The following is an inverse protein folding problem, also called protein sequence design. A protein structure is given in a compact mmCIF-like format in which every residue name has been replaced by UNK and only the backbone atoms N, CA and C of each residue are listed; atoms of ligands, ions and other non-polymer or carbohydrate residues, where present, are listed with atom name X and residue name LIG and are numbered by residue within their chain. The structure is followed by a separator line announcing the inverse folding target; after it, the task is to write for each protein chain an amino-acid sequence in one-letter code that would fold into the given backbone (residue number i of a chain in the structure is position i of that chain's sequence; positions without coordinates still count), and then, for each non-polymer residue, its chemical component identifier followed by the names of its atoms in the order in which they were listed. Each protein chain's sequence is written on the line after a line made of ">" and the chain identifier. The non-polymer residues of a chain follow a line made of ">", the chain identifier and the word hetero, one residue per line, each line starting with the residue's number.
data_IF_633234949510
#
_entry.id   IF_633234949510
#
_cell.length_a   1.000
_cell.length_b   1.000
_cell.length_c   1.000
_cell.angle_alpha   90.00
_cell.angle_beta   90.00
_cell.angle_gamma   90.00
#
_symmetry.space_group_name_H-M   'P 1'
#
loop_
_entity.id
_entity.type
_entity.pdbx_description
1 polymer ?
#
# COMPACT_ATOMS: atom_id res chain seq x y z
N UNK A 1 16.38 19.30 -9.87
CA UNK A 1 14.89 18.93 -9.35
C UNK A 1 14.63 19.40 -8.14
N UNK A 2 13.76 20.34 -7.39
CA UNK A 2 13.28 20.95 -6.42
C UNK A 2 13.00 19.45 -5.27
N UNK A 3 13.70 19.89 -3.65
CA UNK A 3 13.97 18.98 -2.97
C UNK A 3 12.38 19.46 -1.50
N UNK A 4 11.69 17.88 -1.74
CA UNK A 4 11.23 17.95 -0.77
C UNK A 4 11.80 17.33 0.59
N UNK A 5 11.71 17.76 1.65
CA UNK A 5 11.86 17.42 2.63
C UNK A 5 11.33 16.49 3.67
N UNK A 6 12.15 15.00 3.53
CA UNK A 6 11.26 14.03 4.69
C UNK A 6 12.00 14.11 5.82
N UNK A 7 11.24 13.90 6.95
CA UNK A 7 11.40 13.52 8.25
C UNK A 7 13.12 12.89 8.69
N UNK A 8 13.90 12.97 9.22
CA UNK A 8 14.80 11.70 9.22
C UNK A 8 14.55 10.98 10.42
N UNK A 9 15.49 9.64 10.35
CA UNK A 9 16.00 8.75 9.16
C UNK A 9 14.91 8.83 8.44
N UNK A 10 15.38 8.84 6.94
CA UNK A 10 14.82 8.44 5.68
C UNK A 10 15.44 7.84 4.33
N UNK A 11 15.29 6.43 4.43
CA UNK A 11 15.98 5.74 2.87
C UNK A 11 14.92 5.19 2.22
N UNK A 12 15.42 6.21 0.61
CA UNK A 12 14.26 6.17 -0.42
C UNK A 12 14.54 4.78 -0.43
N UNK A 13 15.30 4.29 -1.13
CA UNK A 13 15.02 2.49 -1.98
C UNK A 13 14.96 1.77 -1.02
N UNK A 14 15.22 1.40 0.23
CA UNK A 14 14.26 1.01 1.35
C UNK A 14 12.58 1.19 0.92
N UNK A 15 12.21 2.30 1.39
CA UNK A 15 10.97 2.72 1.20
C UNK A 15 10.37 2.40 -0.31
N UNK A 16 11.44 2.60 -1.17
CA UNK A 16 10.39 2.21 -2.55
C UNK A 16 10.44 0.89 -3.21
N UNK A 17 11.40 -0.09 -2.40
CA UNK A 17 11.58 -1.05 -3.07
C UNK A 17 10.77 -2.28 -3.41
N UNK A 18 9.41 -1.57 -3.03
CA UNK A 18 7.93 -2.52 -3.36
C UNK A 18 7.24 -2.32 -4.65
N UNK A 19 7.79 -1.10 -5.33
CA UNK A 19 7.55 -1.10 -6.41
C UNK A 19 8.72 -1.67 -7.92
N UNK A 20 9.63 -2.30 -6.96
CA UNK A 20 10.31 -3.38 -7.54
C UNK A 20 9.91 -4.67 -7.39
N UNK A 21 9.44 -4.75 -6.01
CA UNK A 21 9.60 -6.44 -5.87
C UNK A 21 8.81 -7.69 -6.37
N UNK A 22 7.72 -6.95 -7.18
CA UNK A 22 6.75 -8.01 -8.10
C UNK A 22 6.44 -7.37 -9.31
N UNK A 23 7.67 -6.69 -10.20
CA UNK A 23 7.40 -6.23 -11.17
C UNK A 23 7.40 -4.96 -12.05
N UNK A 24 7.10 -4.37 -12.74
CA UNK A 24 6.84 -3.09 -12.96
C UNK A 24 5.02 -2.80 -12.65
N UNK A 25 5.32 -1.81 -12.17
CA UNK A 25 3.96 -1.19 -11.77
C UNK A 25 3.69 0.43 -12.94
N UNK A 26 3.23 0.62 -13.66
CA UNK A 26 2.65 1.95 -15.12
C UNK A 26 2.39 2.77 -14.45
N UNK A 27 1.54 2.96 -13.12
CA UNK A 27 1.06 4.00 -12.91
C UNK A 27 2.49 4.20 -11.27
N UNK A 28 2.92 3.83 -11.02
CA UNK A 28 4.17 3.79 -9.98
C UNK A 28 5.66 2.99 -10.67
N UNK A 29 6.09 3.86 -11.66
CA UNK A 29 6.88 2.91 -12.61
C UNK A 29 8.38 3.49 -11.78
N UNK A 30 8.90 2.53 -11.82
CA UNK A 30 10.48 2.31 -11.40
C UNK A 30 11.28 2.04 -12.28
N UNK A 31 12.16 3.19 -12.90
CA UNK A 31 13.27 3.24 -13.75
C UNK A 31 14.11 4.24 -13.16
N UNK A 32 15.39 3.90 -14.47
CA UNK A 32 16.94 5.30 -14.67
C UNK A 32 16.76 5.88 -12.71
N UNK A 33 17.00 4.43 -11.66
CA UNK A 33 16.83 5.12 -10.09
C UNK A 33 16.12 6.37 -9.47
N UNK A 34 14.91 6.09 -10.41
CA UNK A 34 14.05 6.92 -9.53
C UNK A 34 12.55 6.22 -9.92
N UNK A 35 11.85 6.91 -9.18
CA UNK A 35 9.93 6.92 -9.51
C UNK A 35 9.74 7.33 -10.17
N UNK A 36 8.58 6.77 -10.79
CA UNK A 36 7.69 7.75 -12.06
C UNK A 36 6.38 7.68 -11.76
N UNK A 37 5.70 8.68 -11.90
CA UNK A 37 4.02 8.59 -11.86
C UNK A 37 3.34 10.03 -12.39
N UNK A 38 2.58 9.57 -12.72
CA UNK A 38 1.49 10.65 -13.63
C UNK A 38 0.98 11.35 -12.28
N UNK A 39 1.13 12.61 -12.56
CA UNK A 39 -0.32 13.73 -11.57
C UNK A 39 -0.85 14.36 -12.41
N UNK A 40 -1.96 14.80 -12.22
CA UNK A 40 -2.58 15.85 -13.62
C UNK A 40 -2.33 15.96 -14.65
N UNK A 41 -1.83 15.13 -15.16
CA UNK A 41 -1.52 14.57 -16.74
C UNK A 41 -0.08 15.17 -17.15
N UNK A 42 1.13 15.16 -15.78
CA UNK A 42 2.15 15.52 -15.89
C UNK A 42 2.90 14.22 -15.35
N UNK A 43 3.99 14.00 -15.97
CA UNK A 43 5.08 12.90 -15.04
C UNK A 43 5.49 13.84 -14.11
N UNK A 44 6.05 13.12 -13.01
CA UNK A 44 6.66 13.73 -11.89
C UNK A 44 7.52 12.54 -11.35
N UNK A 45 9.21 12.97 -11.40
CA UNK A 45 10.21 11.96 -11.20
C UNK A 45 10.14 12.50 -9.34
N UNK A 46 10.24 11.06 -8.42
CA UNK A 46 11.26 10.75 -7.59
C UNK A 46 12.45 10.38 -7.48
N UNK A 47 13.38 10.93 -6.87
CA UNK A 47 14.86 10.09 -6.85
C UNK A 47 15.39 10.66 -5.35
N UNK A 48 16.33 10.04 -4.80
CA UNK A 48 16.62 10.08 -3.48
C UNK A 48 17.44 11.37 -3.34
N UNK A 49 17.58 12.03 -2.79
CA UNK A 49 18.53 13.03 -2.34
C UNK A 49 18.97 13.35 -0.65
N UNK A 50 19.61 14.09 -0.28
CA UNK A 50 20.45 13.94 0.73
C UNK A 50 19.48 15.45 1.52
N UNK A 51 18.82 14.81 2.56
CA UNK A 51 17.65 15.10 3.76
C UNK A 51 16.54 15.13 3.18
N UNK A 52 16.35 14.25 1.98
CA UNK A 52 14.40 14.21 1.35
C UNK A 52 14.74 13.29 0.27
N UNK A 53 13.30 13.93 -0.79
CA UNK A 53 13.51 13.22 -2.10
C UNK A 53 13.50 14.30 -2.88
N UNK A 54 14.49 14.29 -3.98
CA UNK A 54 14.43 15.20 -5.52
C UNK A 54 12.81 14.95 -6.25
N UNK A 55 12.45 15.96 -6.52
CA UNK A 55 11.11 15.79 -7.16
C UNK A 55 10.37 16.89 -7.94
N UNK A 56 10.48 16.49 -9.69
CA UNK A 56 10.24 17.28 -10.18
C UNK A 56 8.89 16.77 -11.24
N UNK A 57 7.86 17.88 -11.70
CA UNK A 57 8.00 19.50 -11.12
C UNK A 57 6.84 18.66 -9.38
N UNK A 58 7.80 19.86 -8.52
CA UNK A 58 7.21 19.88 -7.13
C UNK A 58 6.47 21.35 -7.45
N UNK A 59 5.48 21.22 -6.88
CA UNK A 59 3.81 22.30 -7.04
C UNK A 59 2.70 22.09 -6.15
N UNK A 60 2.28 22.81 -5.98
CA UNK A 60 0.63 22.29 -5.40
C UNK A 60 -0.16 21.54 -5.67
N UNK A 61 0.05 21.02 -6.53
CA UNK A 61 -0.45 19.52 -7.37
C UNK A 61 -0.06 18.43 -6.91
N UNK A 62 1.58 18.13 -7.14
CA UNK A 62 2.23 17.26 -7.15
C UNK A 62 2.78 16.98 -5.40
N UNK A 63 2.66 17.88 -4.72
CA UNK A 63 3.44 17.67 -3.57
C UNK A 63 2.14 16.63 -2.62
N UNK A 64 1.37 17.22 -2.61
CA UNK A 64 0.23 16.20 -1.96
C UNK A 64 0.35 14.20 -1.99
N UNK A 65 0.19 14.46 -3.51
CA UNK A 65 0.64 13.11 -4.29
C UNK A 65 2.09 12.49 -3.43
N UNK A 66 2.85 13.06 -3.73
CA UNK A 66 4.10 12.25 -3.51
C UNK A 66 4.33 12.59 -1.94
N UNK A 67 4.30 13.61 -0.96
CA UNK A 67 3.66 13.20 0.31
C UNK A 67 3.20 11.40 0.72
N UNK A 68 1.83 11.23 0.28
CA UNK A 68 1.53 10.29 0.53
C UNK A 68 2.19 8.87 -0.30
N UNK A 69 2.77 9.43 -1.33
CA UNK A 69 4.05 8.15 -1.81
C UNK A 69 4.90 8.14 -0.82
N UNK A 70 5.32 8.94 -0.33
CA UNK A 70 6.56 8.90 1.27
C UNK A 70 6.11 8.30 2.02
N UNK A 71 4.61 8.39 2.47
CA UNK A 71 4.22 8.16 3.89
C UNK A 71 4.04 9.08 4.49
N UNK A 72 4.12 10.74 4.08
CA UNK A 72 3.96 11.71 4.80
C UNK A 72 3.10 11.50 6.27
N UNK A 73 1.95 11.16 6.45
CA UNK A 73 1.18 10.70 6.95
C UNK A 73 1.24 10.53 8.65
N UNK A 74 2.32 9.04 8.53
CA UNK A 74 2.86 8.40 9.31
C UNK A 74 3.98 9.17 10.24
N UNK A 75 3.62 8.81 11.68
CA UNK A 75 4.55 9.26 12.40
C UNK A 75 5.24 8.15 13.27
N UNK A 76 6.98 7.78 12.66
CA UNK A 76 7.44 7.04 13.16
C UNK A 76 7.84 7.24 14.13
N UNK A 77 8.29 8.20 14.81
CA UNK A 77 8.69 8.60 15.83
C UNK A 77 8.08 8.11 16.92
N UNK A 78 7.00 8.42 17.04
CA UNK A 78 6.08 7.96 18.04
C UNK A 78 6.42 6.24 18.27
N UNK A 79 6.15 5.82 16.89
CA UNK A 79 5.97 4.17 16.50
C UNK A 79 7.64 3.88 16.67
N UNK A 80 8.42 4.56 16.93
CA UNK A 80 9.78 3.97 17.44
C UNK A 80 9.99 3.91 18.71
N UNK A 81 9.55 4.86 19.67
CA UNK A 81 9.55 4.99 20.86
C UNK A 81 8.53 3.89 21.45
N UNK A 82 8.01 3.83 21.20
CA UNK A 82 6.61 2.64 21.40
C UNK A 82 7.11 1.00 20.95
N UNK A 83 7.64 1.42 19.86
CA UNK A 83 8.51 -0.48 19.86
C UNK A 83 9.97 -0.53 20.70
N UNK A 84 10.24 0.48 21.28
CA UNK A 84 11.47 0.21 21.78
C UNK A 84 11.55 0.28 23.17
N UNK A 85 10.21 0.91 23.60
CA UNK A 85 9.72 0.46 25.28
C UNK A 85 8.74 -0.39 25.32
N UNK A 86 8.00 -1.31 24.62
CA UNK A 86 6.73 -1.77 24.98
C UNK A 86 7.07 -3.49 24.10
N UNK A 87 8.11 -3.35 23.05
CA UNK A 87 7.86 -4.57 21.94
C UNK A 87 9.60 -4.96 21.52
N UNK A 88 10.33 -5.84 22.11
CA UNK A 88 11.30 -6.27 21.44
C UNK A 88 11.93 -6.66 20.05
N UNK A 89 10.63 -7.14 19.36
CA UNK A 89 10.76 -7.77 17.92
C UNK A 89 10.77 -6.32 17.49
N UNK A 90 9.73 -5.62 17.68
CA UNK A 90 9.58 -4.57 16.82
C UNK A 90 10.65 -2.90 17.15
N UNK A 91 11.18 -3.68 17.99
CA UNK A 91 12.70 -2.81 18.60
C UNK A 91 13.41 -3.36 17.37
N UNK A 92 13.84 -4.12 16.92
CA UNK A 92 14.30 -4.60 16.63
C UNK A 92 14.74 -4.36 15.11
N UNK A 93 13.23 -4.94 14.37
CA UNK A 93 12.90 -4.35 13.72
C UNK A 93 13.01 -3.03 13.02
N UNK A 94 12.42 -2.11 13.83
CA UNK A 94 12.43 -0.17 13.70
C UNK A 94 14.22 -0.51 13.85
N UNK A 95 15.81 -0.83 14.09
CA UNK A 95 16.69 -0.64 14.15
C UNK A 95 17.07 -0.98 12.83
N UNK A 96 16.26 -2.22 12.28
CA UNK A 96 17.25 -2.82 11.05
C UNK A 96 16.83 -2.40 9.71
N UNK A 97 15.39 -1.75 9.86
CA UNK A 97 14.30 -0.68 8.93
C UNK A 97 14.57 0.48 9.07
N UNK A 98 15.96 1.13 9.56
CA UNK A 98 16.17 2.70 10.08
C UNK A 98 15.75 3.32 8.71
N UNK A 99 15.48 4.41 8.46
CA UNK A 99 15.20 5.13 7.57
C UNK A 99 13.71 3.98 6.33
N UNK A 100 12.94 2.85 6.69
CA UNK A 100 11.67 2.54 5.98
C UNK A 100 10.54 3.33 6.70
N UNK A 101 9.96 3.88 5.58
CA UNK A 101 8.64 4.13 5.47
C UNK A 101 7.77 4.00 4.56
N UNK A 102 6.48 3.29 4.93
CA UNK A 102 5.25 2.90 4.17
C UNK A 102 4.75 3.56 3.17
N UNK A 103 4.88 2.99 1.56
CA UNK A 103 4.47 4.51 0.88
C UNK A 103 2.68 4.11 1.11
N UNK A 104 1.51 5.05 0.63
CA UNK A 104 0.94 4.91 0.72
C UNK A 104 0.02 5.38 -0.59
N UNK A 105 -1.00 4.60 -0.83
CA UNK A 105 -1.89 5.09 -2.12
C UNK A 105 -2.58 6.23 -2.30
N UNK A 106 -2.22 6.82 -3.49
CA UNK A 106 -2.45 8.57 -2.91
C UNK A 106 -4.27 8.53 -3.47
N UNK A 107 -4.81 8.03 -4.58
CA UNK A 107 -5.73 7.87 -4.86
C UNK A 107 -6.57 7.08 -4.48
N UNK A 108 -8.02 7.32 -4.09
CA UNK A 108 -8.69 6.32 -3.67
C UNK A 108 -9.15 4.91 -4.45
N UNK A 109 -9.38 5.55 -5.52
CA UNK A 109 -10.31 4.48 -6.43
C UNK A 109 -8.62 3.71 -7.15
N UNK A 110 -7.67 4.09 -7.46
CA UNK A 110 -6.78 3.38 -7.52
C UNK A 110 -6.53 2.14 -6.14
N UNK A 111 -6.88 2.66 -5.32
CA UNK A 111 -6.36 1.63 -4.13
C UNK A 111 -7.55 0.90 -4.31
N UNK A 112 -8.41 0.47 -4.36
CA UNK A 112 -9.89 -0.33 -4.60
C UNK A 112 -9.59 -1.10 -5.46
N UNK A 113 -9.87 -0.74 -6.58
CA UNK A 113 -9.20 -1.56 -8.02
C UNK A 113 -7.96 -2.22 -7.96
N UNK A 114 -6.78 -1.63 -7.05
CA UNK A 114 -5.30 -2.16 -6.80
C UNK A 114 -5.84 -3.43 -6.08
N UNK A 115 -6.98 -3.22 -4.72
CA UNK A 115 -7.26 -4.45 -4.13
C UNK A 115 -8.31 -5.39 -4.66
N UNK A 116 -8.72 -4.96 -5.90
CA UNK A 116 -9.63 -6.13 -6.35
C UNK A 116 -8.85 -6.87 -7.40
N UNK A 117 -7.78 -6.26 -7.67
CA UNK A 117 -7.20 -7.08 -8.64
C UNK A 117 -6.26 -8.21 -7.74
N UNK A 118 -5.92 -7.76 -6.77
CA UNK A 118 -4.93 -8.78 -5.94
C UNK A 118 -5.62 -9.76 -5.40
N UNK A 119 -7.12 -9.65 -5.14
CA UNK A 119 -8.02 -10.89 -4.69
C UNK A 119 -7.36 -11.74 -4.99
N UNK A 120 -7.16 -12.97 -4.56
CA UNK A 120 -7.23 -14.55 -4.51
C UNK A 120 -6.40 -14.89 -5.18
N UNK A 121 -4.72 -14.29 -5.84
CA UNK A 121 -3.98 -14.23 -6.88
C UNK A 121 -2.58 -14.29 -6.80
N UNK A 122 -1.53 -14.31 -6.88
CA UNK A 122 -0.54 -13.83 -6.52
C UNK A 122 0.15 -12.31 -6.78
N UNK A 123 0.34 -11.42 -6.15
CA UNK A 123 1.24 -10.18 -6.75
C UNK A 123 1.24 -9.95 -8.23
N UNK A 124 2.21 -11.21 -8.38
CA UNK A 124 2.64 -10.85 -10.22
C UNK A 124 2.08 -10.87 -11.05
N UNK A 125 0.72 -12.09 -10.83
CA UNK A 125 -0.40 -11.72 -11.82
C UNK A 125 -1.35 -10.83 -11.63
N UNK A 126 -1.17 -10.34 -10.05
CA UNK A 126 -2.40 -8.88 -10.15
C UNK A 126 -1.50 -7.92 -10.63
N UNK A 127 -0.39 -7.20 -10.53
CA UNK A 127 0.71 -6.28 -11.45
C UNK A 127 0.05 -6.70 -13.04
N UNK A 128 0.30 -8.09 -13.46
CA UNK A 128 1.01 -8.14 -14.87
C UNK A 128 -0.99 -7.45 -15.85
N UNK A 129 -1.72 -8.11 -14.40
CA UNK A 129 -3.56 -7.67 -15.34
C UNK A 129 -3.48 -6.31 -14.66
N UNK A 130 -2.80 -5.52 -13.97
CA UNK A 130 -3.42 -4.21 -13.38
C UNK A 130 -2.60 -3.29 -14.55
N UNK A 131 -1.37 -3.80 -14.89
CA UNK A 131 -0.76 -3.12 -16.13
C UNK A 131 -1.24 -3.15 -17.23
N UNK A 132 -1.83 -4.48 -17.54
CA UNK A 132 -3.07 -4.45 -19.03
C UNK A 132 -3.62 -3.48 -18.94
N UNK A 133 -4.54 -3.10 -17.73
CA UNK A 133 -5.19 -1.85 -17.60
C UNK A 133 -4.88 -0.79 -17.61
N UNK A 134 -3.83 -0.64 -17.18
CA UNK A 134 -3.63 0.90 -17.01
C UNK A 134 -3.16 1.27 -18.89
N UNK A 135 -1.95 0.46 -19.44
CA UNK A 135 -2.03 0.32 -20.96
C UNK A 135 -3.42 0.61 -21.78
N UNK A 136 -4.16 0.07 -21.48
CA UNK A 136 -5.28 0.18 -22.10
C UNK A 136 -6.47 1.66 -22.21
N UNK A 137 -6.57 1.67 -20.52
CA UNK A 137 -7.90 2.86 -20.12
C UNK A 137 -6.84 3.62 -20.01
N UNK A 138 -5.29 4.01 -19.15
CA UNK A 138 -4.60 5.04 -18.61
C UNK A 138 -4.03 6.17 -19.71
N UNK A 139 -3.66 6.98 -19.18
CA UNK A 139 -2.98 8.01 -20.39
C UNK A 139 -1.32 8.02 -20.13
N UNK A 140 -0.77 7.88 -20.98
CA UNK A 140 0.80 8.11 -21.13
C UNK A 140 0.96 9.38 -20.50
N UNK A 141 1.98 9.64 -20.45
CA UNK A 141 2.95 11.07 -19.62
C UNK A 141 4.22 10.58 -19.26
N UNK A 142 5.08 10.98 -20.41
CA UNK A 142 6.76 10.59 -19.95
C UNK A 142 7.38 9.11 -19.82
N UNK A 143 8.03 8.63 -18.85
CA UNK A 143 8.37 7.30 -18.87
C UNK A 143 6.33 6.00 -18.14
N UNK A 144 5.16 7.19 -17.47
CA UNK A 144 4.65 6.20 -16.65
C UNK A 144 3.37 6.38 -17.62
N UNK A 145 2.15 6.04 -16.93
CA UNK A 145 0.72 6.26 -17.01
C UNK A 145 0.01 6.96 -16.00
N UNK A 146 -0.91 7.62 -16.34
CA UNK A 146 -1.79 7.81 -15.51
C UNK A 146 -2.78 6.65 -14.97
N UNK A 147 -3.08 6.52 -13.94
CA UNK A 147 -4.45 5.16 -13.78
C UNK A 147 -5.63 5.39 -14.11
N UNK A 148 -6.35 4.73 -14.93
CA UNK A 148 -7.45 5.26 -15.32
C UNK A 148 -8.63 5.63 -14.45
N UNK A 149 -9.09 6.46 -14.98
CA UNK A 149 -10.36 7.58 -13.89
C UNK A 149 -11.66 6.64 -13.99
N UNK A 150 -12.52 6.41 -12.53
CA UNK A 150 -13.51 6.35 -12.54
C UNK A 150 -14.45 6.67 -13.57
N UNK A 151 -14.95 8.04 -14.40
CA UNK A 151 -15.14 7.84 -15.73
C UNK A 151 -15.12 7.36 -16.80
N UNK A 152 -13.86 7.53 -16.76
CA UNK A 152 -13.62 6.12 -17.90
C UNK A 152 -14.07 4.70 -18.01
N UNK A 153 -13.33 3.99 -16.67
CA UNK A 153 -13.67 2.85 -16.37
C UNK A 153 -15.45 2.06 -16.20
N UNK A 154 -15.92 3.53 -16.23
CA UNK A 154 -17.96 3.28 -15.70
C UNK A 154 -18.25 3.36 -17.42
N UNK A 155 -17.48 3.92 -18.31
CA UNK A 155 -17.74 3.17 -19.55
C UNK A 155 -17.66 2.15 -20.42
N UNK A 156 -16.47 1.39 -19.91
CA UNK A 156 -16.31 -0.11 -20.24
C UNK A 156 -17.01 -0.70 -19.52
N UNK A 157 -17.09 -1.77 -21.01
CA UNK A 157 -17.99 -3.31 -20.70
C UNK A 157 -16.52 -4.13 -19.93
N UNK A 158 -17.74 -5.39 -18.91
CA UNK A 158 -16.93 -6.10 -18.33
C UNK A 158 -15.90 -6.92 -18.82
N UNK A 159 -16.69 -7.31 -20.52
CA UNK A 159 -15.57 -7.47 -21.43
C UNK A 159 -14.37 -7.01 -21.68
N UNK A 160 -14.37 -5.91 -21.96
CA UNK A 160 -13.14 -5.21 -22.26
C UNK A 160 -12.02 -5.93 -21.28
N UNK A 161 -12.82 -5.94 -19.82
CA UNK A 161 -11.47 -6.03 -18.88
C UNK A 161 -11.12 -7.59 -18.91
N UNK A 162 -12.32 -8.40 -18.66
CA UNK A 162 -11.89 -9.48 -18.95
C UNK A 162 -11.12 -10.60 -20.23
N UNK A 163 -10.80 -9.80 -21.06
CA UNK A 163 -10.26 -9.45 -22.61
C UNK A 163 -8.38 -9.31 -21.68
N UNK A 164 -8.54 -8.33 -20.83
CA UNK A 164 -7.23 -7.84 -20.26
C UNK A 164 -6.84 -8.90 -19.33
N UNK A 165 -8.00 -10.11 -19.10
CA UNK A 165 -7.10 -11.02 -17.89
C UNK A 165 -7.57 -10.91 -16.47
N UNK A 166 -8.55 -10.14 -16.63
CA UNK A 166 -9.79 -10.04 -15.06
C UNK A 166 -10.29 -11.46 -15.43
N UNK A 167 -10.77 -11.74 -14.65
CA UNK A 167 -11.91 -12.64 -13.89
C UNK A 167 -13.53 -11.77 -14.19
N UNK A 168 -14.20 -12.38 -14.76
CA UNK A 168 -15.85 -12.32 -15.32
C UNK A 168 -15.84 -11.18 -13.33
N UNK A 169 -15.52 -12.18 -12.59
CA UNK A 169 -16.60 -11.49 -11.44
C UNK A 169 -15.61 -9.90 -10.81
N UNK A 170 -14.25 -10.16 -11.12
CA UNK A 170 -13.14 -9.26 -10.95
C UNK A 170 -13.72 -7.54 -11.96
N UNK A 171 -14.06 -8.12 -12.98
CA UNK A 171 -13.97 -6.79 -14.28
C UNK A 171 -15.38 -6.38 -13.77
N UNK A 172 -17.35 -7.14 -13.80
CA UNK A 172 -18.27 -6.91 -12.44
C UNK A 172 -17.53 -5.97 -11.78
N UNK A 173 -17.00 -6.05 -10.47
CA UNK A 173 -16.66 -5.26 -9.18
C UNK A 173 -15.59 -3.93 -9.74
N UNK A 174 -14.71 -3.95 -10.98
CA UNK A 174 -13.61 -2.94 -10.89
C UNK A 174 -15.19 -1.86 -12.05
N UNK A 175 -15.76 -1.94 -12.83
CA UNK A 175 -16.88 -1.65 -13.83
C UNK A 175 -17.69 -0.91 -12.98
N UNK A 176 -18.18 -1.92 -11.73
CA UNK A 176 -19.82 -1.63 -10.41
C UNK A 176 -19.07 -0.64 -9.56
N UNK A 177 -17.89 -0.75 -9.30
CA UNK A 177 -17.25 0.36 -8.30
C UNK A 177 -17.11 1.64 -8.77
N UNK A 178 -16.51 1.73 -10.44
CA UNK A 178 -16.60 3.09 -11.14
C UNK A 178 -17.94 3.53 -11.67
N UNK A 179 -19.09 2.65 -11.57
CA UNK A 179 -20.43 3.93 -11.32
C UNK A 179 -21.18 3.40 -10.11
N UNK A 180 -20.27 3.39 -9.17
CA UNK A 180 -20.99 3.55 -7.72
C UNK A 180 -21.27 5.03 -7.26
N UNK A 181 -22.51 5.52 -6.75
CA UNK A 181 -22.09 6.51 -6.08
C UNK A 181 -21.58 6.60 -4.64
N UNK A 182 -20.85 5.98 -4.19
CA UNK A 182 -19.74 6.21 -3.28
C UNK A 182 -18.77 7.34 -3.22
N UNK A 183 -19.25 8.21 -2.22
CA UNK A 183 -18.36 9.53 -2.14
C UNK A 183 -16.92 8.95 -1.71
N UNK A 184 -15.69 8.68 -2.33
CA UNK A 184 -14.43 8.01 -1.73
C UNK A 184 -14.12 8.96 -1.10
N UNK A 185 -14.26 10.29 -1.40
CA UNK A 185 -12.99 11.54 -0.66
C UNK A 185 -13.56 11.70 0.17
N UNK A 186 -15.14 11.46 0.78
CA UNK A 186 -16.13 11.88 1.93
C UNK A 186 -15.40 10.44 3.30
N UNK A 187 -14.81 9.41 2.64
CA UNK A 187 -14.06 8.40 3.43
C UNK A 187 -13.14 8.49 4.37
N UNK A 188 -12.28 9.42 3.92
CA UNK A 188 -11.26 10.42 4.71
C UNK A 188 -11.57 10.74 5.82
N UNK A 189 -12.70 11.56 6.41
CA UNK A 189 -13.26 12.49 7.61
C UNK A 189 -14.29 10.89 7.97
N UNK A 190 -14.72 10.15 7.65
CA UNK A 190 -15.78 9.07 8.20
C UNK A 190 -14.71 8.30 9.16
N UNK A 191 -15.66 7.46 10.39
CA UNK A 191 -14.69 6.51 11.21
C UNK A 191 -14.42 5.36 10.59
N UNK A 192 -13.54 4.31 10.97
CA UNK A 192 -13.17 3.12 10.62
C UNK A 192 -14.26 2.23 10.29
N UNK A 193 -15.23 2.01 11.08
CA UNK A 193 -16.09 1.59 11.47
C UNK A 193 -17.26 1.95 9.77
N UNK A 194 -17.79 2.81 9.88
CA UNK A 194 -18.38 3.86 8.62
C UNK A 194 -17.75 3.32 7.50
N UNK A 195 -16.54 3.57 7.14
CA UNK A 195 -15.68 3.54 6.50
C UNK A 195 -15.68 2.07 5.70
N UNK A 196 -15.91 1.01 6.91
CA UNK A 196 -15.87 -0.62 6.42
C UNK A 196 -17.26 -1.06 6.00
N UNK A 197 -18.25 -0.02 6.73
CA UNK A 197 -19.96 -0.55 6.73
C UNK A 197 -20.08 0.15 5.18
N UNK A 198 -19.43 1.18 4.55
CA UNK A 198 -19.68 2.19 3.30
C UNK A 198 -19.22 1.04 2.17
N UNK A 199 -17.30 0.93 2.36
CA UNK A 199 -16.78 -0.04 1.50
C UNK A 199 -17.65 -1.69 1.45
N UNK A 200 -18.26 -2.48 1.94
CA UNK A 200 -18.40 -3.53 2.12
C UNK A 200 -19.79 -3.47 1.41
N UNK A 201 -20.71 -2.48 1.40
CA UNK A 201 -21.69 -2.22 0.90
C UNK A 201 -21.50 -2.28 -0.94
N UNK A 202 -20.00 -1.81 -1.11
CA UNK A 202 -20.15 -1.76 -2.76
C UNK A 202 -19.73 -3.50 -3.10
N UNK A 203 -20.12 -4.32 -4.02
CA UNK A 203 -20.12 -5.53 -4.39
C UNK A 203 -18.65 -5.80 -4.71
N UNK A 204 -18.34 -6.55 -4.18
CA UNK A 204 -16.61 -7.04 -4.54
C UNK A 204 -16.07 -6.65 -3.62
N UNK A 205 -16.70 -5.77 -2.70
CA UNK A 205 -15.46 -5.15 -1.24
C UNK A 205 -15.49 -5.98 -0.17
N UNK A 206 -14.60 -6.91 0.30
CA UNK A 206 -14.93 -7.12 1.44
C UNK A 206 -14.23 -6.86 2.95
N UNK A 207 -14.09 -7.81 3.59
CA UNK A 207 -13.57 -7.04 5.41
C UNK A 207 -11.71 -6.68 4.80
N UNK A 208 -10.95 -7.57 3.92
CA UNK A 208 -9.70 -7.65 3.50
C UNK A 208 -9.27 -6.42 2.70
N UNK A 209 -10.56 -6.17 1.88
CA UNK A 209 -10.42 -4.79 1.09
C UNK A 209 -10.42 -3.55 1.94
N UNK A 210 -10.88 -3.18 2.99
CA UNK A 210 -11.65 -2.58 3.55
C UNK A 210 -10.56 -2.11 4.57
N UNK A 211 -10.05 -3.58 5.49
CA UNK A 211 -9.15 -3.20 6.09
C UNK A 211 -7.63 -2.83 5.59
N UNK A 212 -7.57 -3.02 4.37
CA UNK A 212 -5.99 -2.53 3.32
C UNK A 212 -6.52 -1.11 2.96
N UNK A 213 -7.53 -0.57 2.86
CA UNK A 213 -7.69 0.61 2.01
C UNK A 213 -7.82 1.47 3.18
N UNK A 214 -8.34 1.37 4.70
CA UNK A 214 -7.55 1.85 6.36
C UNK A 214 -6.23 2.28 6.30
N UNK A 215 -5.52 0.47 5.85
CA UNK A 215 -4.21 0.71 6.45
C UNK A 215 -3.45 1.74 5.01
N UNK A 216 -3.71 1.33 3.72
CA UNK A 216 -2.47 2.05 2.76
C UNK A 216 -3.21 3.02 2.02
N UNK A 217 -4.58 3.67 1.93
CA UNK A 217 -5.28 4.68 1.92
C UNK A 217 -5.60 5.77 2.96
N UNK A 218 -5.87 5.44 4.40
CA UNK A 218 -6.05 6.40 5.00
C UNK A 218 -5.44 6.18 6.11
N UNK A 219 -3.84 5.69 5.74
CA UNK A 219 -2.66 5.41 6.96
C UNK A 219 -3.69 5.86 8.20
N UNK A 220 -5.43 4.58 8.61
CA UNK A 220 -5.48 4.92 9.62
C UNK A 220 -4.47 3.75 10.84
N UNK A 221 -3.96 4.73 11.67
CA UNK A 221 -2.89 4.04 12.92
C UNK A 221 -3.65 2.65 13.22
N UNK A 222 -4.85 2.54 13.96
CA UNK A 222 -5.50 1.43 14.13
C UNK A 222 -5.79 0.21 13.15
N UNK A 223 -5.44 0.56 11.65
CA UNK A 223 -6.25 -0.25 11.01
C UNK A 223 -5.10 -1.72 10.75
N UNK A 224 -5.92 -3.05 11.09
CA UNK A 224 -5.03 -3.99 11.04
C UNK A 224 -5.62 -5.11 9.96
N UNK A 225 -4.93 -5.38 9.23
CA UNK A 225 -5.59 -6.39 7.89
C UNK A 225 -5.65 -8.20 8.37
N UNK A 226 -5.99 -8.43 9.59
CA UNK A 226 -5.87 -9.82 10.22
C UNK A 226 -6.63 -10.82 9.13
N UNK A 227 -7.02 -10.47 8.10
CA UNK A 227 -7.63 -11.52 7.27
C UNK A 227 -6.58 -11.86 6.16
N UNK A 228 -5.38 -10.60 6.09
CA UNK A 228 -4.22 -11.47 5.41
C UNK A 228 -3.41 -12.20 5.52
N UNK A 229 -3.57 -13.00 4.07
CA UNK A 229 -2.48 -14.20 4.28
C UNK A 229 -1.14 -13.71 4.37
N UNK A 230 -0.81 -12.98 3.96
CA UNK A 230 0.88 -12.23 3.57
C UNK A 230 1.36 -11.58 5.56
N UNK A 231 -0.03 -11.18 5.82
CA UNK A 231 0.13 -10.24 7.39
C UNK A 231 0.43 -11.47 7.82
N UNK A 232 -0.44 -12.99 8.18
CA UNK A 232 -0.82 -14.10 8.73
C UNK A 232 0.79 -14.54 8.93
N UNK A 233 1.16 -14.66 7.82
CA UNK A 233 2.66 -15.49 7.61
C UNK A 233 3.88 -14.07 8.19
N UNK A 234 3.72 -13.19 8.37
CA UNK A 234 4.54 -12.05 8.56
C UNK A 234 4.37 -12.05 10.38
N UNK A 235 3.06 -11.75 10.91
CA UNK A 235 3.02 -12.07 12.05
C UNK A 235 3.52 -13.40 12.80
N UNK A 236 3.17 -15.02 11.84
CA UNK A 236 3.61 -15.92 12.34
C UNK A 236 5.30 -15.87 12.28
N UNK A 237 5.61 -15.74 11.42
CA UNK A 237 7.20 -15.43 11.56
C UNK A 237 8.02 -15.11 12.60
N UNK A 238 7.24 -14.00 13.21
CA UNK A 238 7.88 -13.26 14.14
C UNK A 238 7.82 -13.06 15.59
N UNK A 239 6.01 -13.80 15.63
CA UNK A 239 5.62 -13.83 17.34
C UNK A 239 4.73 -15.24 17.27
N UNK A 240 4.86 -16.42 15.95
CA UNK A 240 4.54 -17.76 16.37
C UNK A 240 5.24 -18.54 16.76
N UNK A 241 6.68 -18.10 17.46
CA UNK A 241 7.40 -19.08 17.93
C UNK A 241 7.40 -20.73 17.54
N UNK A 242 7.57 -20.81 15.55
CA UNK A 242 7.99 -21.74 15.22
C UNK A 242 6.71 -22.49 14.34
N UNK A 243 5.57 -22.14 14.70
CA UNK A 243 4.00 -22.23 13.98
C UNK A 243 3.15 -21.19 13.45
N UNK A 244 2.71 -21.31 12.99
CA UNK A 244 1.79 -21.05 12.05
C UNK A 244 0.26 -19.94 12.68
N UNK A 245 -0.17 -18.82 12.60
CA UNK A 245 -0.70 -18.66 13.65
C UNK A 245 -2.48 -18.22 12.60
N UNK A 246 -3.36 -18.78 13.50
CA UNK A 246 -4.68 -18.39 12.89
C UNK A 246 -5.25 -16.83 12.68
N UNK A 247 -6.62 -16.94 11.75
CA UNK A 247 -6.66 -15.60 11.47
C UNK A 247 -7.45 -14.99 12.95
N UNK A 248 -7.86 -15.76 13.84
CA UNK A 248 -8.25 -15.31 15.27
C UNK A 248 -7.17 -14.71 16.06
N UNK A 249 -5.84 -15.40 16.41
CA UNK A 249 -4.76 -15.61 16.70
C UNK A 249 -4.30 -14.23 16.48
N UNK A 250 -4.03 -13.90 15.08
CA UNK A 250 -3.43 -12.75 14.41
C UNK A 250 -4.49 -11.33 14.86
N UNK A 251 -5.85 -11.63 14.56
CA UNK A 251 -6.51 -10.81 15.22
C UNK A 251 -6.54 -10.03 16.69
N UNK A 252 -6.39 -11.07 17.76
CA UNK A 252 -6.11 -10.89 19.00
C UNK A 252 -4.78 -10.26 18.90
N UNK A 253 -3.89 -10.49 18.29
CA UNK A 253 -2.81 -9.80 18.73
C UNK A 253 -2.51 -8.17 18.34
N UNK A 254 -3.78 -7.59 17.83
CA UNK A 254 -3.85 -6.25 17.41
C UNK A 254 -4.26 -5.13 18.76
N UNK A 255 -4.25 -5.91 20.43
CA UNK A 255 -4.31 -5.37 21.42
C UNK A 255 -2.39 -5.22 21.55
N UNK A 256 -1.74 -5.78 21.64
CA UNK A 256 -0.01 -5.86 21.43
C UNK A 256 -0.12 -4.59 21.23
N UNK A 257 -0.39 -4.13 20.41
CA UNK A 257 0.36 -3.07 19.61
C UNK A 257 -0.63 -1.66 19.43
N UNK A 258 -1.83 -1.52 19.90
CA UNK A 258 -2.13 -0.24 20.41
C UNK A 258 -1.41 1.03 20.55
N UNK A 259 -1.42 1.87 19.66
CA UNK A 259 -2.17 2.53 18.44
C UNK A 259 -1.56 2.15 17.28
N UNK A 260 -0.29 1.66 17.09
CA UNK A 260 -0.13 1.46 16.25
C UNK A 260 0.33 0.25 15.05
N UNK A 261 -0.88 -0.20 15.28
CA UNK A 261 -1.67 -1.97 14.61
C UNK A 261 -1.18 -1.75 12.71
N UNK A 262 -1.26 -0.70 12.52
CA UNK A 262 -0.98 -0.37 10.97
C UNK A 262 0.32 -0.32 10.40
N UNK A 263 1.25 0.37 11.12
CA UNK A 263 2.72 0.49 10.96
C UNK A 263 3.53 -0.78 11.54
N UNK A 264 2.73 -1.38 12.75
CA UNK A 264 3.73 -3.07 12.66
C UNK A 264 3.21 -3.76 11.37
N UNK A 265 1.95 -3.45 11.22
CA UNK A 265 1.92 -4.84 10.16
C UNK A 265 2.21 -4.54 8.41
N UNK A 266 2.88 -3.09 8.72
CA UNK A 266 3.72 -3.01 7.25
C UNK A 266 5.42 -3.04 7.46
N UNK A 267 5.82 -3.46 9.08
CA UNK A 267 7.18 -3.49 9.32
C UNK A 267 7.40 -5.07 9.24
N UNK A 268 5.87 -5.79 10.08
CA UNK A 268 6.31 -6.97 9.65
C UNK A 268 6.13 -7.89 8.54
N UNK A 269 5.33 -7.28 7.43
CA UNK A 269 5.14 -7.30 6.21
C UNK A 269 6.67 -7.08 5.56
N UNK A 270 7.31 -5.80 5.58
CA UNK A 270 8.69 -5.50 4.95
C UNK A 270 9.72 -6.55 5.87
N UNK A 271 9.97 -6.71 7.06
CA UNK A 271 10.87 -7.39 7.76
C UNK A 271 10.94 -8.95 7.24
N UNK A 272 9.72 -9.78 7.08
CA UNK A 272 9.83 -10.90 6.38
C UNK A 272 10.10 -10.94 5.11
N UNK A 273 10.07 -10.04 4.33
CA UNK A 273 10.05 -9.89 2.65
C UNK A 273 11.80 -10.01 2.49
N UNK A 274 12.36 -9.09 3.53
CA UNK A 274 13.49 -8.78 3.38
C UNK A 274 14.24 -9.83 4.30
N UNK A 275 14.02 -11.16 4.59
CA UNK A 275 14.36 -12.48 5.78
C UNK A 275 15.02 -11.73 6.85
N UNK A 276 14.59 -10.73 7.61
CA UNK A 276 14.43 -10.67 9.08
C UNK A 276 13.95 -11.59 10.28
N UNK A 277 13.13 -12.12 9.49
CA UNK A 277 12.84 -12.97 11.14
C UNK A 277 13.42 -14.51 11.26
N UNK A 278 14.66 -14.98 10.14
CA UNK A 278 15.51 -16.10 10.29
C UNK A 278 16.52 -15.74 11.57
N UNK A 279 16.69 -14.42 12.31
CA UNK A 279 17.42 -14.33 13.35
C UNK A 279 17.06 -14.59 14.98
N UNK A 280 15.14 -14.69 14.88
CA UNK A 280 14.84 -15.22 15.74
C UNK A 280 14.46 -16.41 16.17
N UNK A 281 15.43 -17.48 15.19
CA UNK A 281 15.12 -19.03 15.59
C UNK A 281 16.33 -19.58 15.90
N UNK A 282 17.22 -18.41 15.58
CA UNK A 282 18.92 -18.50 16.25
C UNK A 282 19.17 -18.36 17.90
N UNK A 283 18.32 -18.19 18.57
CA UNK A 283 18.82 -17.94 20.01
C UNK A 283 18.11 -19.07 21.13
N UNK A 284 18.85 -20.44 20.60
CA UNK A 284 18.32 -21.28 21.06
C UNK A 284 19.79 -22.28 21.61
N UNK A 285 20.76 -21.74 21.99
CA UNK A 285 21.87 -22.26 23.12
C UNK A 285 21.30 -22.89 24.51
#
# INVERSE_FOLDING_TARGET
>A
MPLLRVPAPYDFELSTERFRAFGPDLANLWVDGALHRVVAGREVRLAPGSGGVLVDPLDPATEPVVGRLLGLEFDLAAFSSFANEHDRVLARLVERLAGFRPPLAPDPFEALVTSITAQQVSLQAAFAVRNRLIARFGSPAGRAYSFPSPEHLAGAEPEELAALGFSRRKAEYVVGLARSPLDLAGLRDASDADVKALLRSVRGLGEWTADWFLARHLARPRAWPAGDLGLRKAVSAFYGAGRELSTEEVRALADRFDPFQNLTAHYLLTGKRLGFDQDQTGSRD
#
